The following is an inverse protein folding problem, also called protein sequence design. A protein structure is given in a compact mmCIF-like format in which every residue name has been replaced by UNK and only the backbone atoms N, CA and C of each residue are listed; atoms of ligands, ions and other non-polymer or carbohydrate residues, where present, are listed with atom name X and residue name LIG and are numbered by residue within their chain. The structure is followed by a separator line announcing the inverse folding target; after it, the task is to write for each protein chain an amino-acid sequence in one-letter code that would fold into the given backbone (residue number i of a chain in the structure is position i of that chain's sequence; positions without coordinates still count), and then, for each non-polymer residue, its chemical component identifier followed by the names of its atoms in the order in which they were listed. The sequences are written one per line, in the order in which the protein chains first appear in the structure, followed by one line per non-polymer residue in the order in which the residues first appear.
data_IF_520199491971
#
_entry.id   IF_520199491971
#
_cell.length_a   1.000
_cell.length_b   1.000
_cell.length_c   1.000
_cell.angle_alpha   90.00
_cell.angle_beta   90.00
_cell.angle_gamma   90.00
#
_symmetry.space_group_name_H-M   'P 1'
#
loop_
_entity.id
_entity.type
_entity.pdbx_description
1 polymer ?
#
# COMPACT_ATOMS: atom_id res chain seq x y z
N UNK A 1 5.25 61.74 68.22
CA UNK A 1 5.75 60.87 68.04
C UNK A 1 5.82 60.32 66.02
N UNK A 2 6.57 60.52 65.45
CA UNK A 2 6.29 60.12 63.81
C UNK A 2 7.12 58.91 63.26
N UNK A 3 6.53 57.98 62.66
CA UNK A 3 7.00 56.73 62.03
C UNK A 3 7.77 57.03 60.93
N UNK A 4 8.89 56.61 61.29
CA UNK A 4 9.64 56.79 59.88
C UNK A 4 9.17 55.86 58.66
N UNK A 5 9.27 56.14 57.62
CA UNK A 5 9.10 56.08 56.12
C UNK A 5 10.02 55.01 55.86
N UNK A 6 10.58 53.66 55.42
CA UNK A 6 11.36 52.88 54.74
C UNK A 6 10.64 53.07 53.19
N UNK A 7 11.56 53.34 52.14
CA UNK A 7 11.38 53.43 50.68
C UNK A 7 12.37 51.81 50.66
N UNK A 8 11.77 51.17 49.99
CA UNK A 8 12.40 49.89 49.30
C UNK A 8 12.08 50.33 47.92
N UNK A 9 13.87 51.06 46.96
CA UNK A 9 13.57 50.35 45.85
C UNK A 9 13.73 49.43 45.57
N UNK A 10 12.81 49.08 44.36
CA UNK A 10 12.55 47.63 43.82
C UNK A 10 13.16 47.65 42.68
N UNK A 11 14.13 46.78 42.22
CA UNK A 11 14.91 46.61 41.00
C UNK A 11 13.88 45.60 39.87
N UNK A 12 13.24 45.96 39.14
CA UNK A 12 12.50 45.33 38.27
C UNK A 12 13.72 44.67 37.15
N UNK A 13 14.41 43.09 36.94
CA UNK A 13 15.16 42.92 36.00
C UNK A 13 13.82 42.76 35.13
N UNK A 14 14.21 43.05 33.75
CA UNK A 14 13.49 42.70 32.46
C UNK A 14 14.51 41.91 31.99
N UNK A 15 13.82 40.46 32.13
CA UNK A 15 14.62 39.46 31.32
C UNK A 15 13.81 39.78 29.78
N UNK A 16 14.69 39.70 29.05
CA UNK A 16 13.95 39.70 27.52
C UNK A 16 14.09 37.94 26.95
N UNK A 17 13.36 37.56 26.73
CA UNK A 17 13.13 36.32 25.85
C UNK A 17 13.13 36.43 24.59
N UNK A 18 14.71 36.00 24.06
CA UNK A 18 14.66 36.00 22.77
C UNK A 18 14.53 35.05 22.25
N UNK A 19 13.33 35.04 21.50
CA UNK A 19 12.11 33.77 20.64
C UNK A 19 13.45 33.57 19.50
N UNK A 20 14.13 32.60 19.33
CA UNK A 20 14.89 32.17 18.26
C UNK A 20 13.76 31.36 17.43
N UNK A 21 13.23 31.83 16.43
CA UNK A 21 12.91 31.15 15.09
C UNK A 21 13.43 29.77 15.08
N UNK A 22 12.67 28.31 15.25
CA UNK A 22 12.98 27.06 14.13
C UNK A 22 12.89 26.98 13.66
N UNK A 23 13.81 27.35 12.38
CA UNK A 23 13.89 26.85 10.90
C UNK A 23 13.68 25.76 10.91
N UNK A 24 12.54 25.12 10.72
CA UNK A 24 12.41 23.65 10.37
C UNK A 24 12.92 23.55 9.01
N UNK A 25 14.15 22.68 8.73
CA UNK A 25 14.63 22.08 7.35
C UNK A 25 14.18 20.88 7.48
N UNK A 26 12.91 21.26 6.41
CA UNK A 26 12.86 20.71 5.92
C UNK A 26 13.91 20.46 4.32
N UNK A 27 14.66 19.22 4.93
CA UNK A 27 15.32 17.79 4.18
C UNK A 27 15.02 17.92 2.91
N UNK A 28 14.95 19.05 1.96
CA UNK A 28 14.10 18.94 0.15
C UNK A 28 16.15 17.16 -0.08
N UNK A 29 15.47 16.23 -0.07
CA UNK A 29 16.37 15.13 -0.37
C UNK A 29 16.68 15.33 -1.70
N UNK A 30 17.53 16.07 -2.42
CA UNK A 30 17.54 15.97 -3.62
C UNK A 30 18.50 14.65 -4.38
N UNK A 31 17.76 14.33 -5.60
CA UNK A 31 17.98 13.32 -6.12
C UNK A 31 19.00 13.85 -7.19
N UNK A 32 19.84 13.51 -7.24
CA UNK A 32 21.50 14.04 -8.01
C UNK A 32 20.90 13.30 -9.24
N UNK A 33 19.79 13.93 -10.07
CA UNK A 33 19.94 13.23 -11.72
C UNK A 33 20.91 13.77 -12.32
N UNK A 34 21.58 13.12 -13.30
CA UNK A 34 22.94 13.79 -14.17
C UNK A 34 22.22 14.99 -15.25
N UNK A 35 22.85 15.93 -14.83
CA UNK A 35 22.57 17.29 -15.82
C UNK A 35 22.25 16.77 -16.73
N UNK A 36 21.23 16.65 -17.70
CA UNK A 36 20.31 16.66 -18.71
C UNK A 36 19.02 17.16 -18.85
N UNK A 37 18.81 18.19 -20.16
CA UNK A 37 17.76 19.29 -20.38
C UNK A 37 16.61 19.04 -19.16
N UNK A 38 16.33 19.84 -18.78
CA UNK A 38 15.35 20.01 -17.40
C UNK A 38 14.02 19.64 -18.30
N UNK A 39 13.21 18.46 -18.62
CA UNK A 39 12.28 17.99 -18.22
C UNK A 39 11.18 18.68 -18.03
N UNK A 40 10.29 19.04 -19.13
CA UNK A 40 9.02 19.98 -17.96
C UNK A 40 8.25 19.05 -19.01
N UNK A 41 6.69 18.54 -18.16
CA UNK A 41 5.60 17.90 -18.30
C UNK A 41 4.79 18.92 -19.02
N UNK A 42 4.03 18.13 -20.32
CA UNK A 42 2.99 18.69 -20.49
C UNK A 42 1.90 18.80 -19.76
N UNK A 43 1.38 19.78 -20.44
CA UNK A 43 0.08 20.62 -19.69
C UNK A 43 -1.19 19.91 -20.12
N UNK A 44 -1.92 20.06 -19.24
CA UNK A 44 -3.76 20.01 -19.69
C UNK A 44 -3.86 21.38 -19.98
N UNK A 45 -5.25 21.64 -20.75
CA UNK A 45 -5.86 22.90 -20.99
C UNK A 45 -6.12 23.65 -19.49
N UNK A 46 -6.20 23.12 -18.67
CA UNK A 46 -6.17 23.70 -17.80
C UNK A 46 -5.29 24.06 -16.84
N UNK A 47 -3.85 23.97 -17.43
CA UNK A 47 -2.42 24.61 -17.02
C UNK A 47 -1.59 23.65 -15.72
N UNK A 48 -2.31 22.37 -15.69
CA UNK A 48 -1.65 21.57 -14.32
C UNK A 48 -0.98 20.52 -15.82
N UNK A 49 0.26 19.78 -14.60
CA UNK A 49 0.87 18.79 -15.46
C UNK A 49 0.34 17.95 -16.34
N UNK A 50 0.01 17.42 -17.30
CA UNK A 50 -0.92 15.72 -17.70
C UNK A 50 -0.51 14.59 -17.62
N UNK A 51 -0.61 13.92 -16.52
CA UNK A 51 -0.40 12.87 -15.72
C UNK A 51 -1.64 11.76 -16.26
N UNK A 52 -2.79 12.10 -17.50
CA UNK A 52 -3.39 11.44 -17.81
C UNK A 52 -2.94 10.08 -18.79
N UNK A 53 -3.46 8.81 -18.71
CA UNK A 53 -2.77 7.54 -19.54
C UNK A 53 -2.59 6.64 -18.39
N UNK A 54 -2.15 5.45 -18.91
CA UNK A 54 -2.19 3.97 -18.07
C UNK A 54 -0.81 3.91 -17.90
N UNK A 55 -0.67 3.62 -16.88
CA UNK A 55 0.90 3.56 -15.98
C UNK A 55 0.65 2.11 -15.30
N UNK A 56 1.88 1.37 -15.51
CA UNK A 56 1.96 0.30 -15.28
C UNK A 56 3.04 -0.03 -13.99
N UNK A 57 2.52 -0.38 -12.60
CA UNK A 57 3.95 -0.65 -11.41
C UNK A 57 3.89 -1.93 -11.21
N UNK A 58 4.09 -2.57 -12.06
CA UNK A 58 5.01 -3.84 -11.72
C UNK A 58 6.15 -3.75 -11.38
N UNK A 59 6.59 -4.53 -10.48
CA UNK A 59 7.96 -4.51 -10.38
C UNK A 59 8.51 -5.69 -9.32
N UNK A 60 9.97 -6.22 -9.25
CA UNK A 60 10.24 -7.66 -8.41
C UNK A 60 11.31 -6.44 -7.22
N UNK A 61 10.81 -5.51 -7.37
CA UNK A 61 11.22 -4.40 -6.28
C UNK A 61 10.56 -4.90 -4.96
N UNK A 62 10.99 -5.41 -3.80
CA UNK A 62 10.53 -5.77 -2.50
C UNK A 62 9.75 -4.13 -1.99
N UNK A 63 8.70 -4.00 -1.16
CA UNK A 63 8.42 -3.36 -0.47
C UNK A 63 9.46 -2.87 0.63
N UNK A 64 9.59 -3.95 1.48
CA UNK A 64 10.67 -4.33 2.89
C UNK A 64 12.10 -4.06 1.96
N UNK A 65 12.89 -3.37 2.58
CA UNK A 65 14.62 -3.90 2.34
C UNK A 65 14.64 -5.73 2.78
N UNK A 66 15.47 -6.26 1.88
CA UNK A 66 15.66 -7.78 2.25
C UNK A 66 16.91 -7.96 3.01
N UNK A 67 16.98 -8.67 3.87
CA UNK A 67 17.86 -8.79 5.08
C UNK A 67 19.28 -9.20 4.09
N UNK A 68 19.56 -9.81 2.84
CA UNK A 68 20.43 -9.79 2.07
C UNK A 68 21.09 -8.34 1.64
N UNK A 69 20.37 -7.20 1.66
CA UNK A 69 20.56 -5.92 1.38
C UNK A 69 20.60 -5.13 2.52
N UNK A 70 20.45 -5.30 3.97
CA UNK A 70 20.48 -4.80 4.80
C UNK A 70 21.19 -3.31 4.75
N UNK A 71 22.57 -3.15 4.15
CA UNK A 71 23.31 -1.95 4.15
C UNK A 71 23.57 -1.32 3.07
N UNK A 72 22.37 -2.08 1.86
CA UNK A 72 23.02 -1.35 0.75
C UNK A 72 21.32 -0.90 0.44
N UNK A 73 21.38 0.57 0.43
CA UNK A 73 20.39 1.13 -0.73
C UNK A 73 19.60 1.30 -2.22
N UNK A 74 20.91 0.86 -2.96
CA UNK A 74 20.56 1.27 -4.72
C UNK A 74 21.26 -0.32 -5.14
N UNK A 75 20.99 -0.80 -6.22
CA UNK A 75 21.73 -1.63 -6.46
C UNK A 75 22.42 -1.59 -7.62
N UNK A 76 24.22 -2.19 -8.01
CA UNK A 76 24.78 -1.39 -9.34
C UNK A 76 23.72 -2.20 -10.48
N UNK A 77 23.66 -1.79 -11.88
CA UNK A 77 22.95 -2.91 -13.05
C UNK A 77 23.62 -3.71 -12.86
N UNK A 78 24.78 -4.54 -12.51
CA UNK A 78 25.12 -6.09 -12.74
C UNK A 78 24.48 -7.08 -11.46
N UNK A 79 24.23 -6.14 -10.24
CA UNK A 79 23.74 -6.52 -9.62
C UNK A 79 21.64 -6.45 -9.28
N UNK A 80 21.20 -5.55 -9.91
CA UNK A 80 19.95 -5.50 -10.47
C UNK A 80 19.73 -6.63 -11.36
N UNK A 81 20.26 -6.85 -12.65
CA UNK A 81 20.35 -7.84 -13.91
C UNK A 81 20.11 -9.02 -12.74
N UNK A 82 20.97 -9.10 -11.88
CA UNK A 82 21.32 -10.51 -11.52
C UNK A 82 20.01 -11.28 -10.33
N UNK A 83 19.47 -9.66 -9.50
CA UNK A 83 18.26 -9.95 -8.86
C UNK A 83 17.25 -10.31 -9.67
N UNK A 84 17.16 -9.67 -10.80
CA UNK A 84 15.80 -9.51 -11.58
C UNK A 84 16.05 -11.12 -12.14
N UNK A 85 17.03 -11.97 -12.47
CA UNK A 85 16.77 -13.05 -13.05
C UNK A 85 16.81 -14.11 -11.90
N UNK A 86 17.20 -13.92 -11.12
CA UNK A 86 16.80 -15.05 -9.60
C UNK A 86 15.43 -15.16 -9.07
N UNK A 87 14.88 -13.57 -9.54
CA UNK A 87 13.60 -13.23 -9.04
C UNK A 87 12.65 -13.93 -9.81
N UNK A 88 12.72 -13.97 -11.17
CA UNK A 88 12.13 -14.87 -12.39
C UNK A 88 12.56 -16.13 -12.12
N UNK A 89 13.50 -16.66 -12.04
CA UNK A 89 13.86 -18.18 -11.75
C UNK A 89 13.08 -18.66 -10.32
N UNK A 90 13.11 -18.00 -9.83
CA UNK A 90 12.37 -18.16 -7.76
C UNK A 90 11.23 -18.78 -8.22
N UNK A 91 10.61 -18.07 -9.36
CA UNK A 91 9.00 -18.06 -9.80
C UNK A 91 8.51 -18.86 -10.39
N UNK A 92 9.21 -19.75 -11.15
CA UNK A 92 8.80 -20.87 -12.06
C UNK A 92 8.31 -22.25 -10.85
N UNK A 93 7.12 -22.34 -11.01
CA UNK A 93 6.71 -23.43 -10.55
C UNK A 93 6.78 -24.95 -11.04
N UNK A 94 7.25 -24.82 -12.50
CA UNK A 94 7.23 -26.05 -12.88
C UNK A 94 9.29 -26.44 -13.71
N UNK A 95 9.79 -25.47 -13.32
CA UNK A 95 11.38 -25.83 -12.86
C UNK A 95 11.36 -26.35 -11.50
N UNK A 96 11.16 -25.58 -10.39
CA UNK A 96 11.15 -25.62 -8.73
C UNK A 96 10.37 -26.53 -8.27
N UNK A 97 9.66 -27.53 -8.65
CA UNK A 97 8.83 -28.45 -8.90
C UNK A 97 9.33 -29.54 -7.95
N UNK A 98 9.71 -29.69 -6.55
CA UNK A 98 9.98 -31.38 -6.26
C UNK A 98 8.56 -32.42 -6.43
N UNK A 99 8.99 -33.15 -7.02
CA UNK A 99 8.34 -34.08 -7.55
C UNK A 99 8.19 -35.31 -6.16
N UNK A 100 8.65 -35.36 -5.07
CA UNK A 100 8.66 -36.11 -3.87
C UNK A 100 7.88 -35.14 -2.91
N UNK A 101 8.32 -33.87 -2.64
CA UNK A 101 7.55 -33.55 -1.70
C UNK A 101 5.86 -32.96 -1.66
N UNK A 102 5.41 -33.37 -3.15
CA UNK A 102 4.21 -32.71 -3.00
C UNK A 102 3.29 -33.64 -2.14
N UNK A 103 3.27 -34.61 -1.55
CA UNK A 103 1.82 -35.17 -0.64
C UNK A 103 2.13 -34.87 0.70
N UNK A 104 1.25 -33.84 1.00
CA UNK A 104 0.43 -33.51 2.21
C UNK A 104 -0.34 -33.73 2.38
N UNK A 105 -1.52 -33.86 3.41
CA UNK A 105 -2.46 -34.30 4.03
C UNK A 105 -3.52 -33.02 4.37
N UNK A 106 -4.18 -31.73 4.18
CA UNK A 106 -4.72 -31.22 4.95
C UNK A 106 -6.44 -31.79 5.14
N UNK A 107 -6.87 -31.86 6.06
CA UNK A 107 -8.53 -32.30 6.67
C UNK A 107 -9.05 -33.27 6.11
N UNK A 108 -7.57 -34.70 6.01
CA UNK A 108 -8.07 -35.77 5.74
C UNK A 108 -7.82 -36.23 4.05
N UNK A 109 -8.04 -34.73 3.47
CA UNK A 109 -7.81 -34.42 1.79
C UNK A 109 -6.27 -34.87 1.33
N UNK A 110 -5.47 -35.41 0.39
CA UNK A 110 -4.60 -35.70 -0.20
C UNK A 110 -4.72 -34.12 -0.59
N UNK A 111 -3.48 -33.03 -0.47
CA UNK A 111 -3.28 -31.69 -0.95
C UNK A 111 -1.87 -32.32 -1.23
N UNK A 112 -1.86 -32.03 -2.67
CA UNK A 112 -0.33 -32.35 -3.17
C UNK A 112 0.47 -30.69 -2.88
N UNK A 113 1.16 -30.09 -2.40
CA UNK A 113 1.41 -28.93 -2.79
C UNK A 113 1.73 -28.12 -4.06
N UNK A 114 1.33 -28.96 -5.00
CA UNK A 114 1.23 -28.73 -6.27
C UNK A 114 -0.49 -27.69 -6.60
N UNK A 115 -0.61 -28.08 -5.62
CA UNK A 115 -2.30 -27.19 -5.61
C UNK A 115 -1.78 -25.43 -4.75
N UNK A 116 -1.25 -25.32 -4.00
CA UNK A 116 -0.53 -24.37 -4.18
C UNK A 116 0.71 -23.49 -5.78
N UNK A 117 1.17 -24.25 -5.47
CA UNK A 117 1.86 -24.40 -7.27
C UNK A 117 1.12 -24.38 -8.70
N UNK A 118 -0.13 -24.98 -8.62
CA UNK A 118 -1.02 -25.10 -9.76
C UNK A 118 -1.08 -23.98 -10.49
N UNK A 119 -1.43 -22.72 -9.68
CA UNK A 119 -1.63 -21.46 -10.67
C UNK A 119 -0.34 -21.15 -11.85
N UNK A 120 0.19 -21.83 -12.56
CA UNK A 120 1.13 -21.45 -13.69
C UNK A 120 1.78 -19.70 -13.52
N UNK A 121 3.38 -19.96 -13.31
CA UNK A 121 3.97 -18.92 -13.65
C UNK A 121 3.21 -17.41 -14.36
N UNK A 122 3.07 -18.26 -16.32
CA UNK A 122 1.78 -17.19 -16.73
C UNK A 122 0.63 -16.55 -16.72
N UNK A 123 0.23 -17.05 -15.86
CA UNK A 123 -1.42 -16.22 -15.12
C UNK A 123 -0.84 -15.31 -13.99
N UNK A 124 0.41 -15.16 -14.02
CA UNK A 124 0.97 -13.96 -12.71
C UNK A 124 1.71 -12.71 -13.59
N UNK A 125 1.25 -11.83 -13.35
CA UNK A 125 2.05 -10.90 -14.16
C UNK A 125 2.87 -9.82 -13.18
N UNK A 126 3.60 -10.54 -12.55
CA UNK A 126 4.45 -9.43 -11.56
C UNK A 126 5.58 -8.53 -11.70
N UNK A 127 5.67 -8.27 -12.67
CA UNK A 127 6.73 -7.80 -13.36
C UNK A 127 8.02 -8.62 -13.51
N UNK A 128 8.99 -8.19 -14.28
CA UNK A 128 10.57 -8.83 -14.06
C UNK A 128 11.87 -7.71 -13.47
N UNK A 129 11.21 -6.61 -13.74
CA UNK A 129 12.28 -5.64 -13.46
C UNK A 129 12.05 -4.86 -11.92
N UNK A 130 13.34 -4.62 -11.59
CA UNK A 130 13.59 -3.80 -10.48
C UNK A 130 13.09 -2.10 -11.07
N UNK A 131 12.23 -1.23 -9.85
CA UNK A 131 12.50 0.06 -10.14
C UNK A 131 13.74 0.84 -10.69
N UNK A 132 13.82 1.57 -11.56
CA UNK A 132 14.54 2.52 -12.29
C UNK A 132 15.51 3.04 -11.63
N UNK A 133 15.30 3.45 -10.40
CA UNK A 133 16.24 3.95 -9.35
C UNK A 133 16.77 2.82 -8.84
N UNK A 134 16.58 1.59 -9.35
CA UNK A 134 17.49 -0.23 -8.64
C UNK A 134 17.30 0.03 -6.94
N UNK A 135 16.81 0.71 -6.48
CA UNK A 135 16.12 1.00 -5.22
C UNK A 135 16.31 -0.79 -4.25
N UNK A 136 16.78 -0.81 -3.75
CA UNK A 136 16.17 -2.46 -2.74
C UNK A 136 15.41 -2.60 -1.91
N UNK A 137 14.51 -1.50 -1.73
CA UNK A 137 13.14 -1.62 -1.13
C UNK A 137 12.22 -0.38 -2.01
N UNK A 138 10.48 -0.18 -1.46
CA UNK A 138 9.67 0.45 -2.25
C UNK A 138 9.95 1.51 -1.03
N UNK A 139 9.51 1.12 0.25
CA UNK A 139 9.80 2.32 1.33
C UNK A 139 11.07 2.90 1.11
N UNK A 140 11.23 3.87 0.89
CA UNK A 140 11.91 5.14 1.13
C UNK A 140 12.25 5.93 2.37
N UNK A 141 11.36 5.47 3.48
CA UNK A 141 11.48 6.51 4.34
C UNK A 141 10.73 5.49 5.92
N UNK A 142 11.57 4.89 6.73
CA UNK A 142 12.60 5.24 7.01
C UNK A 142 13.91 4.88 6.33
N UNK A 143 14.84 5.15 6.33
CA UNK A 143 16.00 5.38 5.23
C UNK A 143 16.29 3.74 5.21
N UNK A 144 16.50 3.04 6.29
CA UNK A 144 16.84 1.31 6.82
C UNK A 144 15.87 0.48 5.40
N UNK A 145 14.98 1.19 4.82
CA UNK A 145 14.07 0.87 3.75
C UNK A 145 13.09 -0.40 4.57
N UNK A 146 12.72 -0.09 5.39
CA UNK A 146 11.26 -1.10 6.54
C UNK A 146 10.47 -0.61 7.17
N UNK A 147 9.56 -0.90 6.49
CA UNK A 147 8.37 -0.34 7.20
C UNK A 147 8.21 -0.31 9.47
N UNK A 148 7.93 0.52 10.01
CA UNK A 148 8.19 0.50 11.30
C UNK A 148 7.41 -0.18 11.22
N UNK A 149 8.06 -0.75 13.01
CA UNK A 149 7.14 -1.96 14.06
C UNK A 149 5.78 -1.61 14.27
N UNK A 150 5.07 -2.73 14.81
CA UNK A 150 3.92 -2.50 14.96
C UNK A 150 3.73 -2.27 16.05
N UNK A 151 2.54 -1.44 16.83
CA UNK A 151 2.01 -1.40 17.87
C UNK A 151 1.45 -2.56 18.72
N UNK A 152 1.72 -2.37 20.00
CA UNK A 152 1.68 -3.39 21.01
C UNK A 152 -0.39 -3.89 20.47
N UNK A 153 -1.14 -2.93 20.70
CA UNK A 153 -2.45 -3.30 20.59
C UNK A 153 -2.33 -3.85 18.61
N UNK A 154 -1.68 -3.00 17.86
CA UNK A 154 -2.07 -3.79 16.53
C UNK A 154 -1.59 -5.23 15.97
N UNK A 155 -0.72 -5.41 16.81
CA UNK A 155 0.31 -6.58 16.63
C UNK A 155 -0.78 -7.71 17.54
N UNK A 156 -1.76 -7.56 18.57
CA UNK A 156 -3.09 -7.99 19.21
C UNK A 156 -4.19 -8.04 18.02
N UNK A 157 -4.21 -6.95 17.53
CA UNK A 157 -4.92 -7.05 16.58
C UNK A 157 -5.33 -7.80 15.09
N UNK A 158 -4.32 -8.34 15.07
CA UNK A 158 -4.02 -8.47 13.49
C UNK A 158 -3.44 -9.75 13.59
N UNK A 159 -2.90 -10.86 14.87
CA UNK A 159 -2.88 -12.18 16.12
C UNK A 159 -4.37 -12.77 15.64
N UNK A 160 -5.54 -11.78 16.53
CA UNK A 160 -6.85 -12.13 16.49
C UNK A 160 -7.64 -11.79 15.13
N UNK A 161 -7.32 -11.26 14.15
CA UNK A 161 -7.76 -11.30 12.78
C UNK A 161 -7.33 -13.03 12.40
N UNK A 162 -6.18 -12.96 12.74
CA UNK A 162 -5.63 -14.51 12.16
C UNK A 162 -6.26 -15.61 12.30
N UNK A 163 -6.47 -15.87 13.85
CA UNK A 163 -6.96 -16.87 14.49
C UNK A 163 -8.42 -16.92 13.72
N UNK A 164 -9.10 -15.39 13.60
CA UNK A 164 -10.58 -16.13 13.22
C UNK A 164 -10.58 -16.80 11.81
N UNK A 165 -9.70 -16.22 11.50
CA UNK A 165 -9.89 -16.74 9.76
C UNK A 165 -9.21 -18.07 9.45
N UNK A 166 -8.61 -18.77 10.62
CA UNK A 166 -8.67 -20.24 10.72
C UNK A 166 -9.78 -21.20 10.95
N UNK A 167 -10.68 -20.15 11.48
CA UNK A 167 -11.70 -20.85 11.98
C UNK A 167 -13.03 -20.64 10.98
N UNK A 168 -13.88 -21.41 10.41
CA UNK A 168 -15.26 -21.83 9.54
C UNK A 168 -15.43 -20.55 9.59
N UNK A 169 -15.63 -19.79 8.63
CA UNK A 169 -16.74 -18.46 8.45
C UNK A 169 -18.00 -18.80 8.83
N UNK A 170 -18.49 -18.29 9.88
CA UNK A 170 -19.90 -18.12 10.13
C UNK A 170 -20.61 -17.42 9.35
N UNK A 171 -19.77 -16.21 8.41
CA UNK A 171 -20.70 -14.98 7.18
C UNK A 171 -19.08 -14.49 6.60
N UNK A 172 -19.88 -14.00 5.58
CA UNK A 172 -18.45 -13.67 4.51
C UNK A 172 -17.88 -12.36 5.29
N UNK A 173 -18.92 -11.68 6.15
CA UNK A 173 -17.29 -11.19 7.06
C UNK A 173 -16.64 -10.91 7.76
N UNK A 174 -16.14 -12.50 7.98
CA UNK A 174 -15.21 -13.18 8.99
C UNK A 174 -14.16 -13.33 7.28
N UNK A 175 -14.54 -12.86 6.52
CA UNK A 175 -13.07 -12.82 4.91
C UNK A 175 -12.67 -11.78 5.15
N UNK A 176 -11.68 -11.76 4.53
CA UNK A 176 -11.15 -10.49 4.09
C UNK A 176 -12.02 -9.57 2.71
N UNK A 177 -11.22 -8.20 2.75
CA UNK A 177 -12.19 -7.38 1.29
C UNK A 177 -11.41 -8.12 0.36
N UNK A 178 -10.41 -8.23 -0.10
CA UNK A 178 -10.18 -9.19 -1.25
C UNK A 178 -11.57 -10.30 -1.51
N UNK A 179 -11.42 -11.28 -0.54
CA UNK A 179 -12.17 -12.43 -1.00
C UNK A 179 -13.56 -12.21 -1.08
N UNK A 180 -13.83 -11.35 -0.46
CA UNK A 180 -15.40 -10.75 -0.54
C UNK A 180 -15.53 -9.69 -1.71
N UNK A 181 -14.08 -9.56 -3.15
CA UNK A 181 -14.52 -8.65 -4.06
C UNK A 181 -14.85 -7.32 -3.41
N UNK A 182 -14.23 -6.88 -2.10
CA UNK A 182 -14.61 -5.55 -2.15
C UNK A 182 -13.72 -4.61 -2.16
N UNK A 183 -12.30 -4.89 -1.92
CA UNK A 183 -11.00 -4.57 -2.20
C UNK A 183 -10.28 -5.38 -3.72
N UNK A 184 -9.01 -5.12 -3.99
CA UNK A 184 -7.59 -5.69 -4.93
C UNK A 184 -7.25 -5.61 -3.87
N UNK A 185 -6.03 -7.11 -3.80
CA UNK A 185 -4.99 -6.99 -2.95
C UNK A 185 -3.57 -5.67 -3.01
N UNK A 186 -3.77 -4.94 -4.73
CA UNK A 186 -2.92 -4.22 -5.28
C UNK A 186 -3.47 -3.06 -5.72
N UNK A 187 -4.99 -2.73 -5.50
CA UNK A 187 -5.55 -1.13 -5.86
C UNK A 187 -5.73 -0.18 -5.32
N UNK A 188 -4.90 -0.64 -3.61
CA UNK A 188 -5.14 0.71 -2.85
C UNK A 188 -6.14 1.14 -2.65
N UNK A 189 -6.39 2.26 -2.03
CA UNK A 189 -5.18 3.32 -1.52
C UNK A 189 -4.68 3.01 -0.45
N UNK A 190 -2.99 2.62 0.28
CA UNK A 190 -2.36 2.87 -1.20
C UNK A 190 -2.02 1.85 -2.12
N UNK A 191 -1.72 2.26 -3.54
CA UNK A 191 -0.84 1.20 -4.83
C UNK A 191 -0.03 0.38 -4.36
N UNK A 192 0.14 -1.03 -4.69
CA UNK A 192 1.65 -1.55 -4.21
C UNK A 192 1.63 -2.76 -4.96
N UNK A 193 2.52 -2.91 -5.44
CA UNK A 193 3.01 -4.34 -6.07
C UNK A 193 2.36 -5.38 -6.29
N UNK A 194 1.61 -6.45 -6.81
CA UNK A 194 0.66 -7.24 -6.41
C UNK A 194 0.93 -8.83 -7.49
N UNK A 195 0.12 -9.43 -7.47
CA UNK A 195 0.21 -10.60 -8.22
C UNK A 195 0.08 -10.32 -10.03
N UNK A 196 -0.86 -9.42 -10.42
CA UNK A 196 -1.86 -9.46 -11.21
C UNK A 196 -2.56 -8.37 -11.77
N UNK A 197 -2.73 -7.14 -12.69
CA UNK A 197 -3.78 -6.49 -12.96
C UNK A 197 -3.13 -5.02 -12.26
N UNK A 198 -2.11 -4.70 -12.63
CA UNK A 198 -1.48 -3.82 -12.11
C UNK A 198 -1.07 -2.68 -13.19
N UNK A 199 -2.18 -2.22 -13.65
CA UNK A 199 -2.31 -1.00 -14.24
C UNK A 199 -3.00 -0.01 -13.67
N UNK A 200 -2.18 0.96 -13.64
CA UNK A 200 -3.70 2.25 -13.33
C UNK A 200 -3.81 3.07 -13.95
N UNK A 201 -5.17 3.62 -14.42
CA UNK A 201 -5.64 4.69 -15.77
C UNK A 201 -5.65 6.24 -14.78
N UNK A 202 -5.10 7.02 -15.29
CA UNK A 202 -5.63 8.40 -14.77
C UNK A 202 -5.74 9.27 -15.89
N UNK A 203 -6.86 9.75 -15.37
CA UNK A 203 -8.11 11.02 -16.00
C UNK A 203 -8.13 11.99 -15.63
N UNK A 204 -7.66 13.54 -16.26
CA UNK A 204 -7.89 14.63 -15.30
C UNK A 204 -9.28 14.79 -16.18
N UNK A 205 -9.98 16.01 -15.41
CA UNK A 205 -11.32 16.85 -15.91
C UNK A 205 -11.18 18.10 -15.07
N UNK A 206 -11.54 19.76 -15.31
CA UNK A 206 -11.75 20.36 -14.76
C UNK A 206 -12.39 19.95 -13.14
N UNK A 207 -11.52 20.64 -12.16
CA UNK A 207 -11.87 20.02 -10.45
C UNK A 207 -11.45 19.26 -10.15
N UNK A 208 -11.68 18.01 -11.09
CA UNK A 208 -11.38 16.54 -10.57
C UNK A 208 -9.77 15.94 -11.07
N UNK A 209 -9.19 14.96 -10.35
CA UNK A 209 -9.09 13.81 -10.95
C UNK A 209 -9.31 11.92 -10.58
N UNK A 210 -9.40 11.52 -11.69
CA UNK A 210 -10.12 9.96 -11.65
C UNK A 210 -9.02 8.88 -11.71
N UNK A 211 -8.61 8.02 -10.42
CA UNK A 211 -7.78 7.10 -10.55
C UNK A 211 -8.47 6.07 -10.73
N UNK A 212 -8.18 5.30 -11.51
CA UNK A 212 -8.71 3.65 -11.61
C UNK A 212 -7.82 2.41 -11.96
N UNK A 213 -7.65 1.89 -10.71
CA UNK A 213 -6.66 0.49 -10.96
C UNK A 213 -7.82 -0.51 -11.52
N UNK A 214 -6.96 -1.36 -12.87
CA UNK A 214 -7.50 -2.05 -13.22
C UNK A 214 -7.95 -3.56 -12.34
N UNK A 215 -7.08 -3.20 -10.95
CA UNK A 215 -7.88 -4.77 -10.36
C UNK A 215 -9.13 -4.42 -9.36
N UNK A 216 -10.44 -5.10 -9.79
CA UNK A 216 -11.37 -4.65 -9.12
C UNK A 216 -12.36 -3.59 -9.83
N UNK A 217 -11.53 -3.13 -10.81
CA UNK A 217 -12.05 -1.80 -11.63
C UNK A 217 -12.44 -0.75 -10.59
N UNK A 218 -11.34 -0.58 -9.06
CA UNK A 218 -11.80 0.06 -8.59
C UNK A 218 -11.42 2.07 -9.29
N UNK A 219 -12.55 2.64 -8.84
CA UNK A 219 -12.11 4.70 -9.43
C UNK A 219 -12.12 5.18 -8.20
N UNK A 220 -11.30 5.66 -8.19
CA UNK A 220 -11.28 6.92 -6.75
C UNK A 220 -11.50 8.55 -7.68
N UNK A 221 -12.30 9.08 -7.59
CA UNK A 221 -12.91 10.24 -7.42
C UNK A 221 -12.41 11.49 -6.73
N UNK A 222 -11.90 12.25 -7.19
CA UNK A 222 -10.40 13.05 -6.63
C UNK A 222 -10.99 14.44 -6.74
N UNK A 223 -11.86 14.98 -6.14
CA UNK A 223 -12.25 16.73 -6.27
C UNK A 223 -10.84 17.49 -5.53
N UNK A 224 -10.68 18.50 -6.29
CA UNK A 224 -9.66 19.85 -6.60
C UNK A 224 -9.74 20.59 -6.25
N UNK A 225 -11.13 20.56 -5.19
CA UNK A 225 -11.70 21.68 -4.07
C UNK A 225 -11.30 21.76 -3.05
N UNK A 226 -11.55 22.89 -2.18
CA UNK A 226 -11.48 23.53 -0.61
C UNK A 226 -12.01 22.64 0.13
N UNK A 227 -13.42 21.68 -0.24
CA UNK A 227 -14.58 21.06 0.84
C UNK A 227 -13.43 19.92 1.36
N UNK A 228 -14.34 20.41 3.01
CA UNK A 228 -13.83 19.48 3.85
C UNK A 228 -13.66 17.97 3.11
N UNK A 229 -13.12 16.58 3.86
CA UNK A 229 -13.30 15.22 3.89
C UNK A 229 -15.16 15.63 4.59
N UNK A 230 -15.77 14.22 3.83
CA UNK A 230 -17.22 14.02 4.89
C UNK A 230 -16.55 13.05 5.73
N UNK A 231 -17.85 12.71 6.45
CA UNK A 231 -18.21 12.08 7.84
C UNK A 231 -18.19 10.08 7.44
N UNK A 232 -18.25 10.06 6.37
CA UNK A 232 -18.92 8.77 6.09
C UNK A 232 -17.71 8.26 5.40
N UNK A 233 -17.17 7.00 6.72
CA UNK A 233 -16.06 5.75 6.66
C UNK A 233 -16.54 5.47 5.30
N UNK A 234 -15.51 4.98 4.11
CA UNK A 234 -15.66 4.64 3.23
C UNK A 234 -14.42 3.23 3.04
N UNK A 235 -14.64 2.68 2.02
CA UNK A 235 -13.12 1.62 2.06
C UNK A 235 -12.14 1.87 1.74
N UNK A 236 -12.43 2.66 0.45
CA UNK A 236 -11.51 3.70 -0.20
C UNK A 236 -10.74 5.19 0.65
N UNK A 237 -12.09 5.02 1.59
CA UNK A 237 -11.67 6.73 1.94
C UNK A 237 -12.00 7.66 1.30
N UNK A 238 -12.16 9.12 2.00
CA UNK A 238 -12.58 10.30 0.96
C UNK A 238 -11.14 10.94 0.64
N UNK A 239 -11.03 11.09 -0.78
CA UNK A 239 -9.61 11.75 -1.19
C UNK A 239 -10.41 13.16 -1.33
N UNK A 240 -9.24 13.98 -1.35
CA UNK A 240 -8.55 15.30 -1.79
C UNK A 240 -7.36 15.59 -2.22
N UNK A 241 -7.82 16.26 -3.43
CA UNK A 241 -6.71 16.90 -4.35
C UNK A 241 -5.86 17.93 -4.51
N UNK A 242 -4.86 18.59 -4.29
CA UNK A 242 -4.60 19.97 -4.97
C UNK A 242 -2.86 19.64 -5.37
N UNK A 243 -2.60 20.47 -6.55
CA UNK A 243 -1.24 20.73 -7.08
C UNK A 243 -0.68 21.36 -6.56
N UNK A 244 0.93 20.96 -5.83
CA UNK A 244 1.59 21.52 -5.40
C UNK A 244 2.88 21.48 -6.59
N UNK A 245 3.06 22.75 -7.35
CA UNK A 245 3.96 22.61 -8.60
C UNK A 245 3.26 21.95 -9.40
N UNK A 246 4.55 20.77 -9.89
CA UNK A 246 3.88 19.79 -10.71
C UNK A 246 3.61 18.70 -10.42
N UNK A 247 3.57 18.76 -8.86
CA UNK A 247 3.07 17.31 -7.93
C UNK A 247 1.29 17.31 -8.06
N UNK A 248 0.64 16.43 -8.05
CA UNK A 248 -0.80 15.99 -8.13
C UNK A 248 -0.50 15.66 -6.10
N UNK A 249 -0.57 16.17 -5.37
CA UNK A 249 -1.13 15.58 -3.69
C UNK A 249 -2.53 14.99 -3.36
N UNK A 250 -2.64 14.10 -2.95
CA UNK A 250 -4.25 13.46 -2.71
C UNK A 250 -3.71 13.00 -1.16
N UNK A 251 -4.81 13.92 -0.33
CA UNK A 251 -5.07 13.57 0.73
C UNK A 251 -6.13 12.68 1.00
N UNK A 252 -5.96 11.48 1.67
CA UNK A 252 -7.00 10.67 1.97
C UNK A 252 -7.12 10.46 3.25
N UNK A 253 -8.22 10.05 3.83
CA UNK A 253 -8.81 9.65 5.51
C UNK A 253 -10.34 9.18 5.46
N UNK A 254 -10.83 8.57 6.74
CA UNK A 254 -12.32 8.21 6.83
C UNK A 254 -12.38 7.05 6.04
N UNK A 255 -11.05 6.26 6.35
CA UNK A 255 -10.99 5.08 5.88
C UNK A 255 -12.42 3.78 6.93
N UNK A 256 -12.61 2.69 6.66
CA UNK A 256 -13.47 1.56 7.45
C UNK A 256 -12.06 1.18 7.83
N UNK A 257 -12.81 0.27 8.67
CA UNK A 257 -11.83 -0.58 9.79
C UNK A 257 -10.22 -1.57 8.86
N UNK A 258 -10.72 -2.02 7.60
CA UNK A 258 -10.15 -2.91 7.45
C UNK A 258 -9.67 -1.93 5.60
N UNK A 259 -9.02 -1.83 5.07
CA UNK A 259 -8.15 -1.18 3.49
C UNK A 259 -7.45 -2.49 3.05
N UNK A 260 -6.94 -2.21 1.78
CA UNK A 260 -5.98 -2.79 1.15
C UNK A 260 -4.42 -2.96 1.35
N UNK A 261 -4.54 -2.18 2.58
CA UNK A 261 -2.88 -2.00 2.93
C UNK A 261 -3.20 -2.33 4.22
N UNK A 262 -2.83 -4.18 4.40
CA UNK A 262 -2.87 -4.60 5.75
C UNK A 262 -2.18 -4.58 6.94
N UNK A 263 -3.33 -4.59 8.10
CA UNK A 263 -2.67 -3.93 9.26
C UNK A 263 -3.31 -3.06 9.12
N UNK A 264 -3.59 -1.61 8.20
CA UNK A 264 -4.23 -0.55 8.82
C UNK A 264 -5.81 -0.51 9.31
N UNK A 265 -5.83 0.97 9.83
CA UNK A 265 -7.01 1.09 10.70
C UNK A 265 -7.74 2.17 10.45
N UNK A 266 -9.28 2.36 10.75
CA UNK A 266 -9.44 3.58 10.49
C UNK A 266 -9.05 4.89 10.63
N UNK A 267 -7.85 4.89 11.53
CA UNK A 267 -7.26 5.61 11.74
C UNK A 267 -6.09 6.29 10.57
N UNK A 268 -5.87 5.47 9.69
CA UNK A 268 -4.99 5.57 8.42
C UNK A 268 -5.13 6.92 8.02
N UNK A 269 -4.31 7.88 7.73
CA UNK A 269 -4.25 9.01 6.95
C UNK A 269 -3.25 8.67 5.94
N UNK A 270 -3.69 8.76 4.31
CA UNK A 270 -2.71 8.42 3.65
C UNK A 270 -2.60 9.77 2.59
N UNK A 271 -1.06 10.17 2.34
CA UNK A 271 -0.91 11.21 1.64
C UNK A 271 -0.22 10.38 -0.06
N UNK A 272 -0.67 10.59 -1.25
CA UNK A 272 0.17 10.16 -2.31
C UNK A 272 0.56 11.67 -2.86
N UNK A 273 1.62 11.17 -3.79
CA UNK A 273 1.99 12.62 -4.98
C UNK A 273 2.16 11.44 -5.85
N UNK A 274 1.92 11.97 -7.22
CA UNK A 274 1.80 11.73 -8.44
C UNK A 274 2.96 13.09 -9.10
N UNK A 275 3.88 12.61 -9.43
CA UNK A 275 4.86 13.91 -10.05
C UNK A 275 5.07 12.77 -11.63
N UNK A 276 4.85 13.41 -12.99
CA UNK A 276 5.60 13.23 -13.71
C UNK A 276 6.99 13.97 -13.70
N UNK A 277 8.14 12.73 -14.07
CA UNK A 277 9.40 13.22 -13.99
C UNK A 277 10.31 12.93 -15.36
N UNK A 278 9.47 12.45 -16.19
CA UNK A 278 9.71 12.12 -17.73
C UNK A 278 8.46 11.86 -18.28
N UNK A 279 9.11 11.71 -19.78
CA UNK A 279 7.79 10.95 -20.55
C UNK A 279 7.32 10.25 -20.18
N UNK A 280 7.72 8.85 -20.06
CA UNK A 280 7.35 7.94 -19.64
C UNK A 280 7.17 7.19 -18.18
N UNK A 281 7.37 8.21 -16.85
CA UNK A 281 7.67 7.30 -15.63
C UNK A 281 7.01 8.73 -14.92
N UNK A 282 5.62 7.84 -14.42
CA UNK A 282 4.91 8.76 -13.07
C UNK A 282 5.75 8.33 -11.74
N UNK A 283 6.03 9.07 -11.22
CA UNK A 283 6.63 8.57 -9.58
C UNK A 283 5.77 8.84 -9.10
N UNK A 284 5.01 7.64 -8.55
CA UNK A 284 3.99 7.52 -7.17
C UNK A 284 4.74 7.31 -5.69
N UNK A 285 4.81 8.50 -5.13
CA UNK A 285 5.04 7.97 -3.33
C UNK A 285 3.55 8.60 -2.42
N UNK A 286 3.95 7.36 -1.73
CA UNK A 286 2.76 7.59 -0.48
C UNK A 286 3.40 7.46 0.56
N UNK A 287 2.64 8.28 1.66
CA UNK A 287 2.94 8.35 3.19
C UNK A 287 1.72 7.88 3.74
N UNK A 288 2.55 6.74 4.65
CA UNK A 288 1.30 6.08 5.57
C UNK A 288 1.55 6.50 7.45
N UNK A 289 0.54 7.26 7.31
CA UNK A 289 0.25 7.72 9.19
C UNK A 289 -0.86 6.97 9.93
N UNK A 290 -0.59 6.56 10.36
CA UNK A 290 -1.64 5.50 11.53
C UNK A 290 -0.87 5.33 12.98
N UNK A 291 -1.07 6.06 13.41
CA UNK A 291 -0.55 6.03 15.16
C UNK A 291 -1.01 4.40 16.00
N UNK A 292 -1.98 4.11 15.09
CA UNK A 292 -2.06 2.99 16.31
C UNK A 292 -1.99 1.49 15.63
N UNK A 293 -1.46 1.67 14.37
CA UNK A 293 -0.75 0.77 13.59
C UNK A 293 0.37 0.24 13.55
N UNK A 294 1.02 1.93 13.58
CA UNK A 294 3.19 1.66 13.26
C UNK A 294 3.56 2.45 14.01
N UNK A 295 4.54 2.03 14.82
CA UNK A 295 5.44 3.39 15.58
C UNK A 295 5.66 4.69 14.96
N UNK A 296 5.81 4.85 14.18
CA UNK A 296 5.92 5.99 13.19
C UNK A 296 4.96 6.00 11.89
N UNK A 297 4.97 7.31 11.23
CA UNK A 297 5.23 6.91 9.57
C UNK A 297 6.14 6.92 9.15
N UNK A 298 5.54 6.23 7.76
CA UNK A 298 6.25 5.98 6.79
C UNK A 298 6.36 6.14 5.55
N UNK A 299 7.30 6.26 4.53
CA UNK A 299 6.69 6.38 3.13
C UNK A 299 7.26 5.43 2.05
N UNK A 300 6.54 5.20 0.76
CA UNK A 300 7.07 4.44 -0.39
C UNK A 300 6.97 4.91 -1.36
N UNK A 301 7.94 4.70 -2.44
CA UNK A 301 8.20 5.34 -3.37
C UNK A 301 7.97 4.17 -4.80
N UNK A 302 7.17 4.11 -5.69
CA UNK A 302 6.57 3.18 -7.09
C UNK A 302 6.60 3.97 -8.13
N UNK A 303 7.92 4.22 -8.80
CA UNK A 303 7.84 4.39 -10.09
C UNK A 303 7.43 3.74 -11.09
N UNK A 304 6.12 4.27 -11.60
CA UNK A 304 4.94 3.66 -12.46
C UNK A 304 5.76 4.10 -13.83
N UNK A 305 5.62 3.10 -15.27
CA UNK A 305 5.44 2.94 -16.33
C UNK A 305 4.91 3.23 -17.50
N UNK A 306 4.40 4.21 -18.34
CA UNK A 306 3.54 4.60 -19.22
C UNK A 306 3.54 3.23 -19.67
N UNK A 307 2.11 2.63 -20.13
CA UNK A 307 1.96 1.41 -21.16
C UNK A 307 1.12 1.86 -22.15
N UNK A 308 1.12 1.35 -23.00
CA UNK A 308 0.04 1.82 -24.92
C UNK A 308 -0.97 0.57 -24.23
N UNK A 309 -1.14 -0.77 -23.39
CA UNK A 309 -2.00 -1.65 -22.99
C UNK A 309 -3.04 -1.41 -22.41
N UNK A 310 -4.11 -2.22 -22.76
CA UNK A 310 -5.71 -1.80 -22.37
C UNK A 310 -5.91 -2.14 -21.33
N UNK A 311 -6.63 -1.49 -20.24
CA UNK A 311 -7.20 -1.88 -18.92
C UNK A 311 -8.47 -2.96 -19.17
N UNK A 312 -8.00 -3.75 -18.24
CA UNK A 312 -9.04 -4.81 -18.75
C UNK A 312 -10.20 -5.44 -17.42
N UNK A 313 -11.34 -5.54 -17.69
CA UNK A 313 -12.51 -5.66 -16.61
C UNK A 313 -11.70 -6.89 -15.79
N UNK A 314 -11.70 -6.98 -13.99
CA UNK A 314 -11.32 -7.71 -13.38
C UNK A 314 -12.83 -7.56 -12.99
N UNK A 315 -13.74 -8.76 -13.33
CA UNK A 315 -15.11 -9.20 -12.76
C UNK A 315 -14.83 -10.24 -11.63
N UNK A 316 -14.30 -9.58 -10.53
CA UNK A 316 -14.56 -10.74 -9.11
C UNK A 316 -15.84 -10.87 -8.72
N UNK A 317 -16.67 -10.27 -8.61
CA UNK A 317 -18.35 -10.66 -8.18
C UNK A 317 -18.82 -11.69 -8.89
N UNK A 318 -18.56 -11.82 -9.96
CA UNK A 318 -19.55 -12.49 -11.19
C UNK A 318 -19.05 -14.21 -10.79
N UNK A 319 -17.41 -14.14 -10.88
CA UNK A 319 -17.18 -15.54 -10.70
C UNK A 319 -16.75 -15.65 -9.29
N UNK A 320 -17.19 -15.18 -8.33
CA UNK A 320 -17.04 -15.22 -7.11
C UNK A 320 -17.47 -16.82 -6.13
N UNK A 321 -17.33 -17.34 -7.14
CA UNK A 321 -18.35 -18.78 -6.75
C UNK A 321 -17.11 -19.50 -5.16
N UNK A 322 -15.99 -18.98 -4.99
CA UNK A 322 -15.05 -19.39 -4.04
C UNK A 322 -15.56 -18.74 -2.49
N UNK A 323 -15.76 -17.94 -2.51
CA UNK A 323 -17.14 -17.23 -1.46
C UNK A 323 -18.59 -18.23 -1.14
N UNK A 324 -18.92 -18.61 -1.95
CA UNK A 324 -20.51 -19.45 -1.86
C UNK A 324 -19.57 -20.87 -1.09
N UNK A 325 -18.68 -21.59 -1.81
CA UNK A 325 -17.95 -22.59 -1.69
C UNK A 325 -17.59 -23.05 -0.09
N UNK A 326 -16.94 -21.39 -0.27
CA UNK A 326 -15.79 -21.58 1.63
C UNK A 326 -17.25 -21.65 2.31
N UNK A 327 -18.13 -20.88 2.72
CA UNK A 327 -19.45 -20.59 3.34
C UNK A 327 -20.15 -22.44 3.45
N UNK A 328 -19.99 -22.47 2.07
CA UNK A 328 -20.82 -24.07 2.56
C UNK A 328 -20.23 -25.38 2.91
N UNK A 329 -18.45 -24.87 2.89
CA UNK A 329 -17.77 -25.63 3.20
C UNK A 329 -17.63 -25.77 4.65
N UNK A 330 -17.68 -24.50 5.30
CA UNK A 330 -17.75 -24.21 7.06
C UNK A 330 -19.44 -24.71 7.36
N UNK A 331 -19.81 -24.80 6.89
CA UNK A 331 -21.56 -25.61 7.29
C UNK A 331 -21.48 -26.68 7.41
N UNK A 332 -20.85 -27.51 6.30
CA UNK A 332 -20.54 -29.19 6.21
C UNK A 332 -19.80 -29.32 7.63
N UNK A 333 -18.80 -28.90 8.01
CA UNK A 333 -17.85 -29.05 9.07
C UNK A 333 -18.65 -29.08 10.17
N UNK A 334 -19.51 -27.41 10.48
CA UNK A 334 -20.36 -27.77 11.86
C UNK A 334 -21.25 -29.17 11.81
N UNK A 335 -21.66 -29.27 10.56
CA UNK A 335 -22.51 -30.48 10.87
C UNK A 335 -22.20 -31.89 11.22
N UNK A 336 -21.07 -32.31 10.60
CA UNK A 336 -20.26 -33.02 10.93
C UNK A 336 -19.88 -33.24 12.46
N UNK A 337 -19.27 -31.92 13.54
CA UNK A 337 -19.21 -32.06 14.67
C UNK A 337 -20.40 -31.88 15.49
N UNK A 338 -21.29 -31.92 14.76
CA UNK A 338 -22.75 -31.78 15.41
C UNK A 338 -23.05 -33.33 15.62
N UNK A 339 -23.26 -33.99 14.35
CA UNK A 339 -22.86 -35.61 14.45
C UNK A 339 -22.34 -36.43 15.13
N UNK A 340 -21.24 -35.94 15.15
CA UNK A 340 -20.02 -36.60 15.79
C UNK A 340 -19.46 -36.48 17.81
N UNK A 341 -20.28 -35.55 18.28
CA UNK A 341 -20.71 -35.05 19.10
C UNK A 341 -21.93 -36.13 19.72
N UNK A 342 -22.76 -36.10 18.90
CA UNK A 342 -24.21 -37.23 18.91
C UNK A 342 -23.67 -38.82 19.49
N UNK A 343 -22.69 -39.23 19.01
CA UNK A 343 -22.18 -40.17 18.76
C UNK A 343 -21.20 -40.69 19.93
N UNK A 344 -20.95 -39.85 20.54
CA UNK A 344 -20.15 -39.86 21.98
C UNK A 344 -20.97 -39.58 23.14
N UNK A 345 -21.92 -39.14 22.74
CA UNK A 345 -23.20 -39.13 23.99
C UNK A 345 -23.51 -40.25 24.45
N UNK A 346 -23.71 -41.69 23.57
CA UNK A 346 -24.24 -43.02 23.61
C UNK A 346 -23.58 -44.36 24.29
#
# INVERSE_FOLDING_TARGET
MQPRRLVLLGIVALVSLSVVPVASQNASSTTTGAAGTSWTPPRTPDGHPDLQGIWDFRTVTPMERPKEFADKEVLTAEEAAEYERRMVASRDADANRDKEASRGIVNGTPVTEDVALAYNDFWWDRGTRVVGSRRTSLVSNPPDGRIPPLTPEAAKRLAARDVARERPAEGPEDRSVGERCILGFNSGPPMAPGGYNQNVQIVQAPGYVVIVNEMIHNARIVPLDDRPHGNLPQWVGTSRGRWEGDTLVVDTRNFLGETSLRGSSSSLHLIERFTRVDADTLLYEFTVDDPTTWTKPWTAQLPMVRTDDQIFEYACHEGNYGMTNLLLGARSVEKDAAAGGRKSSR
#
